data_IF_981361943479
#
_entry.id   IF_981361943479
#
_cell.length_a   1.000
_cell.length_b   1.000
_cell.length_c   1.000
_cell.angle_alpha   90.00
_cell.angle_beta   90.00
_cell.angle_gamma   90.00
#
_symmetry.space_group_name_H-M   'P 1'
#
loop_
_entity.id
_entity.type
_entity.pdbx_description
1 polymer ?
#
# COMPACT_ATOMS: atom_id res chain seq x y z
N UNK A 1 1.27 -18.86 -8.81
CA UNK A 1 2.34 -19.19 -8.21
C UNK A 1 3.72 -17.73 -8.56
N UNK A 2 3.61 -16.51 -7.70
CA UNK A 2 4.61 -16.01 -7.85
C UNK A 2 5.99 -16.58 -7.09
N UNK A 3 6.83 -16.64 -7.39
CA UNK A 3 8.10 -17.40 -6.66
C UNK A 3 8.51 -16.31 -5.42
N UNK A 4 8.13 -16.91 -4.34
CA UNK A 4 8.41 -16.13 -3.26
C UNK A 4 9.32 -15.40 -2.91
N UNK A 5 9.45 -14.25 -1.86
CA UNK A 5 10.46 -13.67 -1.65
C UNK A 5 11.48 -14.24 -1.71
N UNK A 6 11.75 -15.46 -0.43
CA UNK A 6 12.40 -16.38 -0.36
C UNK A 6 13.67 -17.03 -1.47
N UNK A 7 12.69 -16.98 -2.25
CA UNK A 7 13.70 -17.27 -4.00
C UNK A 7 14.36 -16.44 -4.14
N UNK A 8 14.30 -14.86 -3.96
CA UNK A 8 14.87 -13.96 -4.10
C UNK A 8 16.25 -13.72 -3.69
N UNK A 9 16.24 -14.51 -2.37
CA UNK A 9 17.59 -14.51 -2.08
C UNK A 9 18.67 -15.49 -2.10
N UNK A 10 18.47 -16.24 -3.14
CA UNK A 10 19.38 -17.47 -4.06
C UNK A 10 20.95 -16.39 -4.18
N UNK A 11 21.96 -17.24 -3.65
CA UNK A 11 23.41 -16.28 -3.90
C UNK A 11 23.67 -16.00 -5.50
N UNK A 12 23.08 -16.98 -6.03
CA UNK A 12 23.29 -17.21 -7.55
C UNK A 12 22.29 -16.22 -8.38
N UNK A 13 21.61 -15.50 -7.79
CA UNK A 13 20.95 -14.52 -8.52
C UNK A 13 21.15 -13.36 -8.48
N UNK A 14 20.87 -12.44 -9.73
CA UNK A 14 21.64 -10.73 -9.58
C UNK A 14 21.67 -10.19 -8.54
N UNK A 15 22.16 -9.32 -8.65
CA UNK A 15 22.37 -7.97 -7.56
C UNK A 15 21.16 -7.02 -7.46
N UNK A 16 20.16 -7.01 -8.63
CA UNK A 16 19.01 -6.30 -8.90
C UNK A 16 17.80 -7.54 -8.08
N UNK A 17 17.80 -8.46 -8.11
CA UNK A 17 17.14 -9.21 -7.49
C UNK A 17 17.04 -9.39 -6.37
N UNK A 18 17.94 -9.53 -5.97
CA UNK A 18 18.45 -9.35 -4.30
C UNK A 18 17.92 -7.79 -3.26
N UNK A 19 17.99 -6.63 -4.69
CA UNK A 19 17.46 -5.36 -3.97
C UNK A 19 15.60 -5.72 -3.85
N UNK A 20 15.34 -6.40 -4.53
CA UNK A 20 13.59 -6.60 -4.83
C UNK A 20 13.48 -7.24 -3.41
N UNK A 21 14.14 -8.54 -3.23
CA UNK A 21 13.86 -9.34 -2.36
C UNK A 21 14.13 -8.32 -1.13
N UNK A 22 15.14 -7.58 -0.86
CA UNK A 22 15.42 -6.72 0.49
C UNK A 22 14.08 -5.58 0.72
N UNK A 23 13.41 -5.28 -0.43
CA UNK A 23 12.22 -4.94 -0.60
C UNK A 23 11.12 -5.50 -0.17
N UNK A 24 10.60 -6.34 -0.82
CA UNK A 24 9.92 -7.44 -0.04
C UNK A 24 9.95 -7.99 1.24
N UNK A 25 10.72 -7.98 1.71
CA UNK A 25 11.38 -8.19 3.19
C UNK A 25 11.03 -7.15 4.24
N UNK A 26 10.76 -6.00 3.89
CA UNK A 26 10.71 -4.90 4.37
C UNK A 26 9.74 -4.12 4.41
N UNK A 27 8.90 -4.93 3.37
CA UNK A 27 7.21 -4.10 2.94
C UNK A 27 6.23 -4.75 4.19
N UNK A 28 6.30 -5.92 4.62
CA UNK A 28 5.40 -6.67 5.33
C UNK A 28 5.99 -5.83 6.94
N UNK A 29 6.34 -5.93 7.44
CA UNK A 29 6.77 -5.70 8.70
C UNK A 29 6.40 -4.01 9.03
N UNK A 30 7.01 -2.90 7.59
CA UNK A 30 6.12 -1.72 7.87
C UNK A 30 5.02 -1.54 7.34
N UNK A 31 4.14 -2.24 7.20
CA UNK A 31 2.55 -2.28 6.80
C UNK A 31 1.79 -3.03 7.62
N UNK A 32 2.29 -4.03 8.31
CA UNK A 32 1.86 -4.03 9.85
C UNK A 32 2.08 -3.18 11.12
N UNK A 33 3.01 -2.68 11.38
CA UNK A 33 3.89 -1.27 11.84
C UNK A 33 2.37 -0.20 11.75
N UNK A 34 2.52 -0.07 10.48
CA UNK A 34 1.21 0.92 10.36
C UNK A 34 0.26 0.82 10.34
N UNK A 35 -0.35 -0.42 10.18
CA UNK A 35 -1.70 -1.06 10.57
C UNK A 35 -2.13 -1.01 12.21
N UNK A 36 -0.85 -1.54 13.40
CA UNK A 36 -0.59 -1.61 14.41
C UNK A 36 -1.19 0.09 15.23
N UNK A 37 -0.31 0.97 13.80
CA UNK A 37 -0.38 2.19 14.60
C UNK A 37 -1.85 2.35 14.06
N UNK A 38 -2.01 3.06 13.35
CA UNK A 38 -3.75 3.14 12.99
C UNK A 38 -4.80 2.68 13.97
N UNK A 39 -4.69 0.89 14.36
CA UNK A 39 -5.31 0.52 15.20
C UNK A 39 -5.30 1.17 16.59
N UNK A 40 -4.19 1.66 16.65
CA UNK A 40 -3.83 1.98 17.94
C UNK A 40 -4.58 3.40 18.11
N UNK A 41 -4.17 4.20 17.29
CA UNK A 41 -5.23 5.83 16.98
C UNK A 41 -6.43 5.74 17.44
N UNK A 42 -7.40 4.51 16.37
CA UNK A 42 -8.79 4.45 16.22
C UNK A 42 -9.36 4.39 18.21
N UNK A 43 -8.15 3.34 18.92
CA UNK A 43 -9.06 3.12 20.05
C UNK A 43 -8.34 4.33 21.45
N UNK A 44 -7.56 5.05 20.77
CA UNK A 44 -7.81 6.21 21.85
C UNK A 44 -8.20 7.65 21.58
N UNK A 45 -8.84 7.74 19.92
CA UNK A 45 -9.55 8.77 20.15
C UNK A 45 -11.48 8.78 20.05
N UNK A 46 -11.51 7.26 20.69
CA UNK A 46 -12.92 7.61 20.93
C UNK A 46 -13.80 8.27 21.67
N UNK A 47 -12.67 9.16 22.20
CA UNK A 47 -13.26 10.95 22.89
C UNK A 47 -13.37 11.92 22.84
N UNK A 48 -13.26 12.40 21.66
CA UNK A 48 -13.19 13.57 21.27
C UNK A 48 -13.93 13.92 19.41
N UNK A 49 -14.79 13.00 18.50
CA UNK A 49 -15.72 13.16 17.50
C UNK A 49 -15.19 13.67 16.16
N UNK A 50 -13.24 14.22 16.66
CA UNK A 50 -13.32 14.52 15.00
C UNK A 50 -12.39 13.66 14.10
N UNK A 51 -13.19 13.43 13.29
CA UNK A 51 -13.06 12.81 12.21
C UNK A 51 -11.68 13.06 11.83
N UNK A 52 -10.84 12.30 11.71
CA UNK A 52 -9.14 12.14 11.22
C UNK A 52 -9.63 12.36 9.78
N UNK A 53 -8.82 13.25 9.06
CA UNK A 53 -8.60 13.20 7.68
C UNK A 53 -7.58 12.06 7.18
N UNK A 54 -8.41 11.11 6.80
CA UNK A 54 -8.62 9.17 6.73
C UNK A 54 -7.16 9.15 5.24
N UNK A 55 -5.96 8.79 5.45
CA UNK A 55 -5.43 8.31 4.49
C UNK A 55 -6.30 6.76 3.90
N UNK A 56 -5.70 6.29 3.15
CA UNK A 56 -6.36 4.87 2.78
C UNK A 56 -5.92 3.65 3.72
N UNK A 57 -4.89 3.43 4.28
CA UNK A 57 -5.09 2.85 5.65
C UNK A 57 -5.67 3.10 7.14
N UNK A 58 -6.32 4.26 7.08
CA UNK A 58 -7.41 4.91 7.95
C UNK A 58 -8.47 3.99 7.50
N UNK A 59 -8.96 4.26 6.66
CA UNK A 59 -10.31 3.84 5.73
C UNK A 59 -10.30 2.26 5.84
N UNK A 60 -9.28 1.71 5.45
CA UNK A 60 -9.38 0.23 5.39
C UNK A 60 -9.53 -0.30 6.79
N UNK A 61 -8.95 0.49 7.90
CA UNK A 61 -8.49 -0.19 9.11
C UNK A 61 -9.98 0.04 10.09
N UNK A 62 -10.64 1.68 9.39
CA UNK A 62 -12.03 1.58 9.88
C UNK A 62 -13.40 0.68 9.64
N UNK A 63 -12.64 0.12 8.05
CA UNK A 63 -14.39 -0.57 7.69
C UNK A 63 -13.94 -2.21 8.32
N UNK A 64 -12.61 -2.36 8.32
CA UNK A 64 -12.36 -3.90 9.12
C UNK A 64 -13.08 -4.10 10.30
N UNK A 65 -12.80 -2.94 10.82
CA UNK A 65 -13.25 -3.39 13.00
C UNK A 65 -14.86 -2.99 12.40
N UNK A 66 -15.37 -2.43 11.41
CA UNK A 66 -17.13 -1.74 11.75
C UNK A 66 -16.86 -3.42 11.49
N UNK A 67 -16.84 -3.86 10.26
CA UNK A 67 -17.50 -5.15 10.00
C UNK A 67 -17.40 -6.59 10.50
N UNK A 68 -16.53 -6.41 11.68
CA UNK A 68 -15.98 -7.20 12.63
C UNK A 68 -16.57 -6.97 13.95
N UNK A 69 -17.48 -5.90 14.31
CA UNK A 69 -18.69 -5.61 14.84
C UNK A 69 -20.19 -5.92 14.86
N UNK A 70 -20.21 -5.21 13.62
CA UNK A 70 -21.59 -5.62 12.33
C UNK A 70 -21.65 -7.06 12.85
N UNK A 71 -20.83 -7.93 12.17
CA UNK A 71 -21.12 -9.61 12.30
C UNK A 71 -20.01 -10.16 13.42
N UNK A 72 -20.99 -10.83 14.04
CA UNK A 72 -20.59 -11.74 15.07
C UNK A 72 -19.91 -13.25 14.69
N UNK A 73 -19.72 -12.90 13.17
CA UNK A 73 -19.08 -13.99 12.21
C UNK A 73 -17.46 -13.18 12.41
N UNK A 74 -16.51 -14.30 12.24
CA UNK A 74 -14.99 -13.77 12.05
C UNK A 74 -14.81 -13.44 10.70
N UNK A 75 -15.65 -13.58 9.95
CA UNK A 75 -15.75 -13.87 8.24
C UNK A 75 -16.17 -13.08 7.53
N UNK A 76 -16.29 -11.60 7.91
CA UNK A 76 -16.49 -9.94 7.13
C UNK A 76 -15.94 -9.25 6.83
N UNK A 77 -14.64 -9.18 7.72
CA UNK A 77 -13.84 -7.99 8.08
C UNK A 77 -12.75 -8.36 7.14
N UNK A 78 -12.38 -7.21 6.35
CA UNK A 78 -10.80 -7.91 5.46
C UNK A 78 -9.70 -8.06 6.52
N UNK A 79 -9.17 -9.29 6.30
CA UNK A 79 -8.08 -9.65 6.86
C UNK A 79 -6.79 -8.88 6.57
N UNK A 80 -5.94 -8.36 7.70
CA UNK A 80 -4.53 -7.83 7.43
C UNK A 80 -3.67 -8.12 6.17
N UNK A 81 -3.62 -9.00 5.57
CA UNK A 81 -3.39 -9.31 4.74
C UNK A 81 -3.66 -8.90 3.30
N UNK A 82 -5.08 -9.21 3.48
CA UNK A 82 -5.37 -8.55 1.97
C UNK A 82 -5.82 -6.88 2.76
N UNK A 83 -5.37 -6.39 3.58
CA UNK A 83 -5.17 -4.79 3.74
C UNK A 83 -3.68 -4.38 2.82
N UNK A 84 -3.10 -5.60 3.19
CA UNK A 84 -1.42 -5.62 3.26
C UNK A 84 -1.03 -5.13 1.45
N UNK A 85 -1.89 -6.24 1.07
CA UNK A 85 -2.09 -6.68 -0.31
C UNK A 85 -2.58 -5.29 -0.93
N UNK A 86 -4.29 -4.78 -0.93
CA UNK A 86 -4.61 -4.23 -1.50
C UNK A 86 -3.85 -2.57 -1.63
N UNK A 87 -3.12 -2.24 -0.33
CA UNK A 87 -2.04 -1.27 -0.13
C UNK A 87 -1.28 -1.22 -1.29
N UNK A 88 -0.52 -2.43 -1.39
CA UNK A 88 0.38 -2.72 -1.92
C UNK A 88 0.29 -2.54 -3.19
N UNK A 89 -0.83 -2.74 -4.22
CA UNK A 89 -1.17 -3.17 -5.33
C UNK A 89 -1.47 -1.68 -6.08
N UNK A 90 -2.15 -0.84 -4.74
CA UNK A 90 -2.56 0.21 -5.22
C UNK A 90 -1.56 1.65 -5.03
N UNK A 91 -0.59 1.28 -4.44
CA UNK A 91 0.18 1.93 -4.38
C UNK A 91 1.93 1.87 -5.57
N UNK A 92 1.71 0.18 -5.83
CA UNK A 92 2.93 0.12 -7.17
C UNK A 92 2.24 0.43 -7.97
N UNK A 93 0.57 -0.11 -8.58
CA UNK A 93 0.36 -0.21 -10.13
C UNK A 93 0.02 1.85 -10.43
N UNK A 94 -0.23 2.41 -8.83
CA UNK A 94 -0.43 3.63 -9.32
C UNK A 94 0.60 4.40 -9.46
N UNK A 95 1.90 4.11 -8.90
CA UNK A 95 3.08 4.85 -9.06
C UNK A 95 3.61 4.18 -10.42
N UNK A 96 3.83 3.26 -11.11
CA UNK A 96 4.45 3.30 -12.38
C UNK A 96 3.50 3.70 -13.80
N UNK A 97 1.96 3.64 -13.63
CA UNK A 97 1.46 4.15 -14.45
C UNK A 97 1.51 6.11 -14.12
N UNK A 98 1.54 6.33 -12.86
CA UNK A 98 1.47 7.90 -12.95
C UNK A 98 2.43 8.20 -13.30
N UNK A 99 3.89 7.77 -13.32
CA UNK A 99 5.60 8.50 -13.19
C UNK A 99 5.32 8.46 -15.08
N UNK A 100 5.30 6.56 -16.26
CA UNK A 100 4.88 7.24 -17.12
C UNK A 100 4.10 7.95 -17.83
N UNK A 101 3.29 8.36 -17.20
CA UNK A 101 1.92 9.19 -17.86
C UNK A 101 2.86 10.44 -17.68
N UNK A 102 3.38 11.10 -16.58
CA UNK A 102 3.87 12.38 -15.92
C UNK A 102 5.05 12.55 -16.76
N UNK A 103 5.67 11.29 -17.12
CA UNK A 103 7.46 11.57 -17.52
C UNK A 103 6.66 12.45 -19.34
N UNK A 104 6.06 11.04 -19.94
CA UNK A 104 5.20 11.74 -21.16
C UNK A 104 4.71 13.19 -21.06
N UNK A 105 3.80 13.26 -20.36
CA UNK A 105 3.13 14.82 -20.06
C UNK A 105 4.09 15.84 -20.12
N UNK A 106 5.34 16.10 -19.63
CA UNK A 106 6.29 16.67 -19.24
C UNK A 106 7.25 16.64 -20.50
N UNK A 107 7.48 15.58 -21.18
CA UNK A 107 8.78 15.13 -22.34
C UNK A 107 8.10 15.58 -24.06
N UNK A 108 7.10 15.32 -23.95
CA UNK A 108 5.85 15.35 -24.84
C UNK A 108 6.10 16.85 -25.57
N UNK A 109 5.41 17.98 -24.78
CA UNK A 109 5.34 19.33 -24.68
C UNK A 109 6.82 20.07 -24.73
N UNK A 110 7.51 19.64 -24.26
CA UNK A 110 9.14 19.74 -24.39
C UNK A 110 10.26 19.88 -25.54
N UNK A 111 9.60 18.68 -25.97
CA UNK A 111 9.65 18.48 -27.85
C UNK A 111 8.86 19.31 -28.60
N UNK A 112 7.44 19.64 -28.57
CA UNK A 112 6.66 20.24 -29.12
C UNK A 112 6.01 21.80 -28.55
N UNK A 113 6.81 22.63 -29.06
CA UNK A 113 6.71 24.03 -28.48
C UNK A 113 5.09 24.57 -28.53
N UNK A 114 4.72 23.77 -30.18
CA UNK A 114 3.22 24.71 -30.49
C UNK A 114 2.22 23.78 -29.39
N UNK A 115 2.39 22.61 -28.95
CA UNK A 115 1.69 22.23 -27.87
C UNK A 115 1.66 23.02 -26.67
N UNK A 116 2.52 23.81 -26.24
CA UNK A 116 2.62 24.42 -25.10
C UNK A 116 2.01 26.34 -24.99
N UNK A 117 1.41 26.45 -26.14
CA UNK A 117 0.91 28.11 -26.54
C UNK A 117 -0.43 28.20 -26.03
#
# INVERSE_FOLDING_TARGET
>A
MALGAQFLAKPWLPKKLRRIHEACVSFQPYMNDLYEQEKRLQNCQSVDGTARDGNLMTVLVQASTKEQKASSSTTGGWSEKEIYSNIFVFNFAGHDRTAHTLTFMVAFPASNPAAQD
#
